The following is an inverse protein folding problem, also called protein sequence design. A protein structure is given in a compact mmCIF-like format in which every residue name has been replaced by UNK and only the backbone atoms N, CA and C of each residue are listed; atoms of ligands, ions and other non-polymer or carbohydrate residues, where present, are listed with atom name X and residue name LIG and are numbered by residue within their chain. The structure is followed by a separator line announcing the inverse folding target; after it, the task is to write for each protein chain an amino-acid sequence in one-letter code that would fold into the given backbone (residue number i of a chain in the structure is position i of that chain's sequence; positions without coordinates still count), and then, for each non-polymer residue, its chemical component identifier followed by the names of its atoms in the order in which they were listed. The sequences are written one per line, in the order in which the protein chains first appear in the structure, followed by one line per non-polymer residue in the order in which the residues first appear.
data_IF_569007396131
#
_entry.id   IF_569007396131
#
_cell.length_a   1.000
_cell.length_b   1.000
_cell.length_c   1.000
_cell.angle_alpha   90.00
_cell.angle_beta   90.00
_cell.angle_gamma   90.00
#
_symmetry.space_group_name_H-M   'P 1'
#
loop_
_entity.id
_entity.type
_entity.pdbx_description
1 polymer ?
#
# COMPACT_ATOMS: atom_id res chain seq x y z
N UNK A 1 7.78 16.80 23.44
CA UNK A 1 7.02 16.45 22.62
C UNK A 1 6.07 18.15 22.70
N UNK A 2 5.71 18.49 21.62
CA UNK A 2 5.46 19.89 21.47
C UNK A 2 3.84 20.49 21.95
N UNK A 3 3.12 20.23 22.71
CA UNK A 3 1.93 20.42 23.93
C UNK A 3 0.96 20.88 23.01
N UNK A 4 1.68 21.91 22.48
CA UNK A 4 0.44 22.54 21.72
C UNK A 4 -0.18 22.34 20.07
N UNK A 5 0.99 21.13 19.70
CA UNK A 5 0.54 20.49 18.38
C UNK A 5 -0.63 19.18 18.31
N UNK A 6 -0.57 18.74 19.51
CA UNK A 6 -1.21 17.48 19.70
C UNK A 6 -2.87 18.21 20.40
N UNK A 7 -2.58 19.69 20.79
CA UNK A 7 -4.18 20.02 21.10
C UNK A 7 -5.14 20.42 20.28
N UNK A 8 -4.68 20.63 18.58
CA UNK A 8 -5.21 20.69 17.39
C UNK A 8 -5.75 18.95 16.95
N UNK A 9 -5.53 18.26 17.51
CA UNK A 9 -5.76 16.90 16.89
C UNK A 9 -7.45 16.68 17.67
N UNK A 10 -7.54 16.72 18.82
CA UNK A 10 -8.78 16.57 19.55
C UNK A 10 -9.95 17.62 18.55
N UNK A 11 -9.59 18.89 18.19
CA UNK A 11 -10.22 19.48 17.43
C UNK A 11 -10.74 19.32 16.23
N UNK A 12 -9.80 19.06 14.94
CA UNK A 12 -10.06 18.26 13.82
C UNK A 12 -10.91 17.00 14.22
N UNK A 13 -10.93 16.36 14.91
CA UNK A 13 -12.00 15.21 15.36
C UNK A 13 -12.94 15.59 15.56
N UNK A 14 -13.22 16.13 16.49
CA UNK A 14 -14.34 16.96 16.20
C UNK A 14 -15.35 17.60 15.13
N UNK A 15 -14.48 18.58 15.03
CA UNK A 15 -15.08 18.88 13.51
C UNK A 15 -15.32 18.11 12.48
N UNK A 16 -14.79 16.93 12.27
CA UNK A 16 -14.79 15.82 11.50
C UNK A 16 -16.78 15.40 11.79
N UNK A 17 -16.54 14.84 12.86
CA UNK A 17 -17.66 14.48 13.51
C UNK A 17 -18.84 15.30 13.10
N UNK A 18 -18.91 16.87 13.31
CA UNK A 18 -19.68 17.61 13.35
C UNK A 18 -20.19 17.68 11.91
N UNK A 19 -18.98 17.77 11.05
CA UNK A 19 -19.24 18.22 9.26
C UNK A 19 -19.90 16.67 8.77
N UNK A 20 -19.25 15.47 9.01
CA UNK A 20 -19.37 14.22 8.38
C UNK A 20 -20.90 13.76 8.01
N UNK A 21 -21.63 13.22 7.40
CA UNK A 21 -22.67 13.15 7.23
C UNK A 21 -23.07 11.57 7.01
N UNK A 22 -21.73 10.73 6.57
CA UNK A 22 -21.85 9.07 6.28
C UNK A 22 -20.39 8.86 6.79
N UNK A 23 -19.92 7.55 7.02
CA UNK A 23 -18.81 7.15 7.82
C UNK A 23 -17.84 7.20 6.79
N UNK A 24 -17.66 7.13 5.46
CA UNK A 24 -16.98 6.65 4.46
C UNK A 24 -16.94 7.90 3.29
N UNK A 25 -17.55 9.31 4.30
CA UNK A 25 -17.13 10.63 3.42
C UNK A 25 -15.62 11.09 3.57
N UNK A 26 -14.88 11.46 2.58
CA UNK A 26 -13.93 12.02 2.82
C UNK A 26 -13.77 13.75 3.18
N UNK A 27 -13.57 14.52 3.78
CA UNK A 27 -13.90 15.85 4.06
C UNK A 27 -11.91 16.38 4.09
N UNK A 28 -11.58 17.87 3.29
CA UNK A 28 -10.53 18.45 3.43
C UNK A 28 -9.96 18.05 4.75
N UNK A 29 -10.50 18.36 5.68
CA UNK A 29 -9.70 18.52 7.48
C UNK A 29 -9.39 16.81 7.63
N UNK A 30 -9.32 16.06 7.02
CA UNK A 30 -8.47 15.15 6.85
C UNK A 30 -6.91 15.09 6.54
N UNK A 31 -6.92 15.67 5.50
CA UNK A 31 -5.80 15.81 5.02
C UNK A 31 -5.28 16.65 6.48
N UNK A 32 -5.40 17.91 7.10
CA UNK A 32 -4.75 18.37 7.95
C UNK A 32 -4.33 17.44 9.49
N UNK A 33 -5.71 16.55 9.54
CA UNK A 33 -5.50 15.54 10.74
C UNK A 33 -4.69 14.99 10.67
N UNK A 34 -4.51 14.09 9.77
CA UNK A 34 -3.12 13.48 8.95
C UNK A 34 -1.82 13.69 9.25
N UNK A 35 -2.09 15.16 8.76
CA UNK A 35 -0.55 16.04 8.85
C UNK A 35 -0.11 16.23 10.37
N UNK A 36 -1.23 16.68 10.85
CA UNK A 36 -0.76 16.51 12.94
C UNK A 36 -0.36 15.56 13.15
N UNK A 37 -0.90 14.26 12.85
CA UNK A 37 -1.07 13.01 13.46
C UNK A 37 0.76 12.53 13.22
N UNK A 38 1.14 12.70 11.90
CA UNK A 38 2.43 12.78 11.34
C UNK A 38 3.58 13.65 12.36
N UNK A 39 3.36 14.85 12.32
CA UNK A 39 4.24 15.74 13.30
C UNK A 39 4.43 15.27 14.41
N UNK A 40 2.57 15.08 15.19
CA UNK A 40 2.70 14.60 16.54
C UNK A 40 3.12 13.18 17.08
N UNK A 41 3.63 12.30 15.52
CA UNK A 41 3.62 11.04 15.62
C UNK A 41 2.74 9.86 16.69
N UNK A 42 1.38 10.86 16.44
CA UNK A 42 0.16 10.10 17.37
C UNK A 42 -0.66 9.43 16.25
N UNK A 43 -0.39 8.34 15.89
CA UNK A 43 -1.78 7.44 14.81
C UNK A 43 -2.84 7.21 15.08
N UNK A 44 -3.20 7.10 16.55
CA UNK A 44 -4.40 6.42 16.54
C UNK A 44 -5.50 7.19 16.24
N UNK A 45 -5.58 8.31 16.64
CA UNK A 45 -6.87 9.03 16.22
C UNK A 45 -7.17 9.20 14.27
N UNK A 46 -5.90 9.31 13.54
CA UNK A 46 -6.18 8.92 12.27
C UNK A 46 -6.65 7.72 12.02
N UNK A 47 -5.99 6.08 12.28
CA UNK A 47 -6.61 4.84 12.46
C UNK A 47 -8.06 5.07 12.41
N UNK A 48 -8.58 5.43 13.21
CA UNK A 48 -9.94 5.76 13.34
C UNK A 48 -10.77 6.14 12.04
N UNK A 49 -10.54 6.91 11.29
CA UNK A 49 -10.62 7.47 9.61
C UNK A 49 -10.13 6.83 8.89
N UNK A 50 -9.20 6.00 8.87
CA UNK A 50 -8.18 4.95 7.68
C UNK A 50 -8.59 4.03 7.70
N UNK A 51 -9.16 3.43 8.53
CA UNK A 51 -9.82 2.20 9.17
C UNK A 51 -10.69 1.49 7.59
N UNK A 52 -11.58 3.17 7.55
CA UNK A 52 -12.61 3.13 6.84
C UNK A 52 -12.70 3.51 5.45
N UNK A 53 -13.24 2.13 4.61
CA UNK A 53 -12.92 3.13 3.07
C UNK A 53 -13.76 4.10 2.98
N UNK A 54 -13.13 4.98 1.83
CA UNK A 54 -13.46 6.31 1.67
C UNK A 54 -14.83 5.75 0.40
N UNK A 55 -15.58 5.91 0.38
CA UNK A 55 -16.69 5.83 -0.71
C UNK A 55 -17.37 6.84 -1.23
N UNK A 56 -17.23 8.42 -0.50
CA UNK A 56 -17.72 9.57 -1.31
C UNK A 56 -16.50 10.60 -0.50
N UNK A 57 -16.56 12.10 -1.59
CA UNK A 57 -15.88 12.95 -1.59
C UNK A 57 -17.06 14.41 -0.90
N UNK A 58 -17.02 14.51 -0.09
CA UNK A 58 -17.66 15.85 0.55
C UNK A 58 -17.16 16.94 -0.38
N UNK A 59 -17.85 18.17 -1.12
CA UNK A 59 -17.79 18.62 -1.85
C UNK A 59 -17.84 20.35 -1.45
N UNK A 60 -18.18 19.96 0.02
CA UNK A 60 -17.86 21.61 0.63
C UNK A 60 -18.34 22.41 0.19
N UNK A 61 -19.45 22.68 -0.73
CA UNK A 61 -19.61 23.78 -1.55
C UNK A 61 -19.15 23.80 -2.36
N UNK A 62 -18.05 23.73 -2.79
CA UNK A 62 -17.10 24.02 -3.66
C UNK A 62 -15.96 24.04 -3.42
N UNK A 63 -15.51 23.99 -2.31
CA UNK A 63 -14.47 24.61 -1.74
C UNK A 63 -13.28 23.26 -1.35
N UNK A 64 -13.72 21.75 -2.14
CA UNK A 64 -12.89 20.88 -1.78
C UNK A 64 -12.20 20.41 -3.03
N UNK A 65 -11.15 21.48 -2.69
CA UNK A 65 -9.69 21.02 -3.76
C UNK A 65 -8.91 19.62 -3.87
N UNK A 66 -8.47 19.44 -5.09
CA UNK A 66 -8.22 18.04 -5.41
C UNK A 66 -6.48 17.62 -4.66
N UNK A 67 -6.17 18.74 -4.33
CA UNK A 67 -4.62 18.79 -3.46
C UNK A 67 -5.12 17.89 -1.58
N UNK A 68 -6.41 18.48 -1.34
CA UNK A 68 -6.94 17.58 0.03
C UNK A 68 -7.11 15.94 0.13
N UNK A 69 -7.54 15.66 -1.51
CA UNK A 69 -7.39 14.23 -1.96
C UNK A 69 -6.45 13.39 -1.91
N UNK A 70 -5.47 14.07 -2.73
CA UNK A 70 -3.64 13.83 -3.17
C UNK A 70 -2.97 13.60 -1.30
N UNK A 71 -2.83 14.86 -0.93
CA UNK A 71 -2.80 14.89 0.52
C UNK A 71 -3.47 13.77 1.78
N UNK A 72 -4.39 13.46 2.04
CA UNK A 72 -5.36 12.57 2.38
C UNK A 72 -4.74 11.20 2.42
N UNK A 73 -4.61 10.99 0.77
CA UNK A 73 -3.94 9.55 0.84
C UNK A 73 -3.01 9.19 0.74
N UNK A 74 -2.14 10.40 0.70
CA UNK A 74 -0.30 10.27 0.55
C UNK A 74 -0.20 10.03 2.16
N UNK A 75 -0.84 11.29 2.96
CA UNK A 75 -0.51 10.83 4.72
C UNK A 75 -0.87 10.01 5.28
N UNK A 76 -1.98 9.25 4.59
CA UNK A 76 -2.42 8.14 5.00
C UNK A 76 -1.48 6.90 4.32
N UNK A 77 -1.11 6.94 3.38
CA UNK A 77 -0.12 5.74 3.06
C UNK A 77 1.54 6.12 3.90
N UNK A 78 1.88 7.14 4.54
CA UNK A 78 2.55 7.71 5.36
C UNK A 78 2.23 6.59 7.15
N UNK A 79 0.93 7.26 7.27
CA UNK A 79 0.87 6.78 8.47
C UNK A 79 0.68 5.30 8.97
N UNK A 80 0.21 4.55 7.43
CA UNK A 80 0.17 3.00 7.47
C UNK A 80 1.69 2.00 7.40
N UNK A 81 2.38 3.38 6.85
CA UNK A 81 3.66 2.61 6.16
C UNK A 81 4.45 2.87 7.72
N UNK A 82 4.24 3.86 8.67
CA UNK A 82 4.62 3.34 10.12
C UNK A 82 4.58 2.93 11.04
N UNK A 83 3.10 2.41 10.75
CA UNK A 83 2.59 1.59 11.34
C UNK A 83 3.08 -0.31 10.97
N UNK A 84 3.64 -0.37 10.13
CA UNK A 84 4.25 -1.46 9.10
C UNK A 84 2.74 -2.29 8.81
N UNK A 85 2.29 -1.26 7.95
CA UNK A 85 0.98 -1.95 7.26
C UNK A 85 1.42 -1.85 5.73
N UNK A 86 2.13 -2.46 5.42
CA UNK A 86 2.74 -2.15 3.92
C UNK A 86 1.65 -2.09 2.71
N UNK A 87 0.93 -3.41 2.80
CA UNK A 87 -0.10 -3.50 2.31
C UNK A 87 -1.02 -2.50 1.81
N UNK A 88 -1.47 -2.19 2.66
CA UNK A 88 -2.42 -1.23 2.88
C UNK A 88 -1.89 0.74 2.54
N UNK A 89 -0.76 0.42 2.77
CA UNK A 89 0.46 2.20 2.98
C UNK A 89 0.49 1.79 1.16
N UNK A 90 0.52 0.81 0.44
CA UNK A 90 0.91 0.63 -0.69
C UNK A 90 -0.70 0.75 -1.34
N UNK A 91 -1.45 0.28 -1.21
CA UNK A 91 -3.04 0.97 -1.75
C UNK A 91 -3.46 2.29 -1.81
N UNK A 92 -3.02 2.83 -0.49
CA UNK A 92 -3.01 4.54 -0.50
C UNK A 92 -2.29 5.19 -1.33
N UNK A 93 -0.89 4.59 -1.35
CA UNK A 93 -0.15 5.27 -2.50
C UNK A 93 -0.46 5.10 -3.43
N UNK A 94 -0.76 4.05 -4.43
CA UNK A 94 -1.27 4.05 -5.27
C UNK A 94 -2.77 4.54 -6.11
N UNK A 95 -3.71 4.90 -4.65
CA UNK A 95 -4.59 6.18 -5.46
C UNK A 95 -4.42 7.19 -5.41
N UNK A 96 -3.36 7.79 -4.95
CA UNK A 96 -2.36 9.08 -5.45
C UNK A 96 -2.24 8.65 -6.67
N UNK A 97 -1.36 8.05 -7.05
CA UNK A 97 -0.91 7.74 -8.52
C UNK A 97 -2.20 7.74 -9.55
N UNK A 98 -3.14 7.28 -8.82
CA UNK A 98 -4.15 7.04 -10.40
C UNK A 98 -5.01 7.88 -9.93
N UNK A 99 -4.72 9.07 -9.30
CA UNK A 99 -5.88 10.40 -9.47
C UNK A 99 -6.03 10.82 -11.04
N UNK A 100 -7.11 11.00 -11.44
CA UNK A 100 -6.69 11.45 -13.24
C UNK A 100 -6.25 13.19 -13.13
N UNK A 101 -5.29 13.05 -14.03
CA UNK A 101 -4.57 14.58 -13.90
C UNK A 101 -4.00 14.99 -15.33
N UNK A 102 -4.18 16.11 -15.28
CA UNK A 102 -3.42 16.63 -16.47
C UNK A 102 -2.07 17.40 -16.27
N UNK A 103 -1.55 17.59 -15.30
CA UNK A 103 -0.47 17.97 -14.78
C UNK A 103 0.14 17.28 -13.94
N UNK A 104 1.28 17.20 -13.42
CA UNK A 104 1.64 15.98 -12.51
C UNK A 104 2.06 16.66 -11.41
N UNK A 105 1.93 16.55 -10.03
CA UNK A 105 1.86 17.55 -8.64
C UNK A 105 3.24 16.44 -7.94
N UNK A 106 4.26 16.99 -7.37
CA UNK A 106 5.03 16.80 -6.37
C UNK A 106 4.55 15.91 -5.44
N UNK A 107 3.31 15.41 -4.74
CA UNK A 107 2.56 14.82 -4.00
C UNK A 107 3.05 12.94 -4.79
N UNK A 108 2.26 13.46 -6.13
CA UNK A 108 2.43 12.16 -6.82
C UNK A 108 3.93 11.71 -7.42
N UNK A 109 4.62 12.65 -7.21
CA UNK A 109 6.25 11.87 -7.26
C UNK A 109 6.57 11.23 -6.34
N UNK A 110 6.50 11.86 -5.11
CA UNK A 110 6.66 11.47 -3.70
C UNK A 110 5.81 10.40 -2.77
N UNK A 111 4.84 9.93 -3.75
CA UNK A 111 4.11 9.00 -3.57
C UNK A 111 4.57 7.76 -4.18
N UNK A 112 4.88 7.57 -5.37
CA UNK A 112 5.21 6.71 -6.44
C UNK A 112 6.85 6.00 -5.85
N UNK A 113 7.68 7.69 -5.24
CA UNK A 113 8.81 7.04 -4.75
C UNK A 113 8.40 6.23 -3.63
N UNK A 114 7.54 6.51 -2.49
CA UNK A 114 6.80 5.13 -1.51
C UNK A 114 6.84 4.52 -1.79
N UNK A 115 5.75 4.20 -2.85
CA UNK A 115 4.92 2.96 -3.14
C UNK A 115 5.87 2.29 -3.93
N UNK A 116 6.89 2.04 -4.12
CA UNK A 116 7.60 1.49 -5.16
C UNK A 116 8.60 0.64 -3.29
N UNK A 117 9.07 1.46 -2.49
CA UNK A 117 9.71 1.16 -1.76
C UNK A 117 9.05 0.08 -0.84
N UNK A 118 7.73 0.47 -0.10
CA UNK A 118 6.65 -0.44 0.70
C UNK A 118 6.19 -1.57 -0.27
N UNK A 119 5.99 -1.05 -1.61
CA UNK A 119 5.64 -2.57 -2.42
C UNK A 119 6.83 -3.79 -2.17
N UNK A 120 8.11 -3.28 -2.65
CA UNK A 120 8.98 -4.18 -2.34
C UNK A 120 9.27 -4.92 -0.66
N UNK A 121 8.85 -4.26 0.27
CA UNK A 121 9.01 -4.33 1.72
C UNK A 121 7.70 -5.43 1.89
N UNK A 122 6.62 -5.80 1.43
CA UNK A 122 5.96 -6.23 1.95
C UNK A 122 5.71 -7.32 1.02
N UNK A 123 6.76 -7.13 0.16
CA UNK A 123 6.61 -9.00 -0.90
C UNK A 123 5.79 -9.56 -1.83
N UNK A 124 4.75 -8.02 -1.87
CA UNK A 124 3.29 -8.22 -2.72
C UNK A 124 4.33 -7.99 -4.24
N UNK A 125 5.05 -7.65 -4.14
CA UNK A 125 5.61 -6.92 -5.45
C UNK A 125 6.14 -8.46 -6.66
N UNK A 126 5.17 -8.54 -7.61
CA UNK A 126 5.46 -9.46 -8.34
C UNK A 126 5.46 -8.54 -10.22
N UNK A 127 5.33 -7.46 -9.92
CA UNK A 127 5.27 -6.64 -11.42
C UNK A 127 5.38 -5.17 -10.57
N UNK A 128 6.43 -4.31 -11.58
CA UNK A 128 6.16 -3.01 -10.68
C UNK A 128 5.34 -1.89 -11.79
N UNK A 129 4.13 -2.72 -12.26
CA UNK A 129 3.40 -2.01 -13.91
C UNK A 129 2.79 -1.23 -12.71
N UNK A 130 2.10 -0.07 -13.43
CA UNK A 130 1.64 0.79 -12.92
C UNK A 130 -0.29 0.50 -13.27
N UNK A 131 -1.06 0.98 -12.69
CA UNK A 131 -2.19 0.63 -13.19
C UNK A 131 -2.86 1.19 -14.65
N UNK A 132 -3.62 0.34 -15.70
CA UNK A 132 -3.57 0.52 -16.58
C UNK A 132 -3.82 2.02 -16.78
N UNK A 133 -5.14 2.66 -15.65
CA UNK A 133 -5.94 3.61 -15.72
C UNK A 133 -4.96 5.03 -15.12
N UNK A 134 -4.01 4.80 -14.96
CA UNK A 134 -3.23 5.94 -14.60
C UNK A 134 -2.98 6.68 -15.40
N UNK A 135 -2.75 8.21 -15.37
CA UNK A 135 -2.64 9.23 -16.07
C UNK A 135 -1.37 9.04 -17.10
N UNK A 136 -1.49 9.04 -18.42
CA UNK A 136 -0.60 9.15 -19.22
C UNK A 136 0.66 10.34 -19.13
N UNK A 137 0.42 11.11 -18.65
CA UNK A 137 0.93 12.73 -17.89
C UNK A 137 2.16 11.98 -16.95
N UNK A 138 1.17 11.56 -15.61
CA UNK A 138 1.71 10.78 -14.43
C UNK A 138 2.83 9.77 -15.55
N UNK A 139 2.40 8.85 -15.94
CA UNK A 139 3.30 7.83 -16.18
C UNK A 139 4.74 8.19 -17.06
N UNK A 140 4.89 9.08 -17.53
CA UNK A 140 6.02 9.98 -18.80
C UNK A 140 6.60 10.34 -17.36
N UNK A 141 6.06 11.40 -16.32
CA UNK A 141 6.96 12.29 -15.53
C UNK A 141 7.67 11.33 -14.44
N UNK A 142 6.65 9.80 -13.91
CA UNK A 142 7.67 8.65 -13.57
C UNK A 142 9.05 8.07 -13.98
N UNK A 143 8.47 8.25 -15.20
CA UNK A 143 9.26 7.28 -15.85
C UNK A 143 10.59 8.24 -16.28
N UNK A 144 10.22 9.53 -16.39
CA UNK A 144 11.52 10.65 -16.38
C UNK A 144 12.29 10.87 -15.18
N UNK A 145 11.43 11.23 -14.29
CA UNK A 145 12.15 11.93 -12.81
C UNK A 145 12.82 10.20 -11.97
N UNK A 146 12.04 9.16 -11.83
CA UNK A 146 12.22 8.42 -10.92
C UNK A 146 12.66 6.84 -11.72
N UNK A 147 12.40 6.76 -12.81
CA UNK A 147 13.16 5.84 -13.48
C UNK A 147 14.32 5.18 -12.98
N UNK A 148 15.28 6.25 -13.06
CA UNK A 148 16.58 5.89 -12.99
C UNK A 148 16.56 5.70 -11.47
N UNK A 149 16.61 5.69 -10.29
CA UNK A 149 16.46 5.31 -9.13
C UNK A 149 15.25 4.57 -8.32
N UNK A 150 14.30 4.85 -8.73
CA UNK A 150 13.19 3.82 -7.99
C UNK A 150 13.10 2.54 -8.90
N UNK A 151 13.05 2.80 -10.44
CA UNK A 151 12.17 1.68 -10.89
C UNK A 151 13.61 0.54 -11.39
N UNK A 152 14.68 0.87 -11.28
CA UNK A 152 16.42 0.31 -11.13
C UNK A 152 16.10 -0.88 -10.01
N UNK A 153 16.33 0.18 -8.93
CA UNK A 153 16.03 -0.73 -7.54
C UNK A 153 15.13 -1.89 -7.64
N UNK A 154 14.19 -1.54 -8.17
CA UNK A 154 12.88 -2.98 -8.44
C UNK A 154 13.70 -3.91 -8.94
N UNK A 155 14.19 -3.56 -10.52
CA UNK A 155 14.75 -4.51 -11.60
C UNK A 155 15.88 -5.38 -10.32
N UNK A 156 16.59 -4.82 -9.69
CA UNK A 156 18.06 -5.01 -9.31
C UNK A 156 17.08 -6.58 -8.07
N UNK A 157 16.60 -5.62 -7.13
CA UNK A 157 15.50 -6.40 -6.25
C UNK A 157 14.72 -7.62 -6.19
N UNK A 158 14.37 -7.66 -7.91
CA UNK A 158 13.54 -8.82 -8.21
C UNK A 158 14.61 -9.92 -8.94
N UNK A 159 15.85 -9.59 -9.47
CA UNK A 159 17.30 -10.23 -10.67
C UNK A 159 17.86 -9.94 -10.05
N UNK A 160 18.56 -9.14 -9.38
CA UNK A 160 19.78 -8.81 -8.81
C UNK A 160 20.66 -10.04 -7.51
N UNK A 161 21.72 -9.26 -7.54
CA UNK A 161 22.33 -9.75 -6.00
C UNK A 161 22.25 -9.02 -4.84
N UNK A 162 22.42 -8.85 -3.34
CA UNK A 162 22.36 -8.10 -2.63
C UNK A 162 23.97 -7.34 -2.56
N UNK A 163 24.49 -7.77 -3.16
CA UNK A 163 26.38 -6.86 -3.68
C UNK A 163 25.66 -5.56 -4.33
N UNK A 164 24.80 -6.42 -5.67
CA UNK A 164 24.53 -5.09 -6.57
C UNK A 164 23.25 -4.15 -5.69
N UNK A 165 22.58 -4.61 -4.97
CA UNK A 165 21.56 -3.65 -4.38
C UNK A 165 22.13 -2.68 -3.67
N UNK A 166 23.02 -2.85 -2.69
CA UNK A 166 24.18 -2.41 -1.81
C UNK A 166 24.83 -1.21 -2.67
N UNK A 167 25.65 -1.87 -3.58
CA UNK A 167 26.24 -0.81 -4.31
C UNK A 167 25.37 0.69 -4.87
N UNK A 168 24.17 -0.09 -5.85
CA UNK A 168 23.19 0.51 -6.43
C UNK A 168 22.90 1.58 -4.84
N UNK A 169 22.22 0.72 -3.73
CA UNK A 169 21.48 2.03 -2.63
C UNK A 169 22.64 3.10 -2.33
N UNK A 170 24.42 2.54 -2.47
CA UNK A 170 25.24 3.66 -1.88
C UNK A 170 25.47 4.84 -2.74
N UNK A 171 25.67 4.14 -4.34
CA UNK A 171 25.65 5.16 -5.62
C UNK A 171 24.53 6.23 -5.28
N UNK A 172 23.12 6.41 -5.05
CA UNK A 172 22.35 7.34 -4.96
C UNK A 172 21.85 7.62 -3.92
N UNK A 173 22.90 7.25 -2.64
CA UNK A 173 22.43 7.58 -1.03
C UNK A 173 22.14 9.03 -1.00
N UNK A 174 22.88 9.73 -1.92
CA UNK A 174 22.19 11.41 -1.40
C UNK A 174 20.87 11.74 -1.98
N UNK A 175 20.27 10.92 -2.44
CA UNK A 175 18.91 11.37 -3.43
C UNK A 175 17.95 10.70 -2.98
N UNK A 176 18.23 9.41 -2.25
CA UNK A 176 17.32 9.15 -0.84
C UNK A 176 17.08 9.48 0.39
N UNK A 177 18.49 10.19 0.73
CA UNK A 177 18.77 11.25 1.91
C UNK A 177 17.31 12.72 1.46
N UNK A 178 17.64 13.15 0.26
CA UNK A 178 16.83 14.48 -0.51
C UNK A 178 15.28 14.07 -0.34
N UNK A 179 15.25 12.81 -0.53
CA UNK A 179 13.60 12.51 -0.87
C UNK A 179 13.27 11.77 0.22
N UNK A 180 14.18 11.85 2.03
CA UNK A 180 13.99 11.28 3.30
C UNK A 180 13.49 9.98 3.36
N UNK A 181 13.78 8.63 2.41
CA UNK A 181 13.37 7.51 2.22
C UNK A 181 14.39 6.75 2.42
N UNK A 182 15.99 7.28 3.45
CA UNK A 182 16.71 6.04 3.73
C UNK A 182 16.16 5.17 4.82
N UNK A 183 15.33 5.61 5.72
CA UNK A 183 14.62 4.57 6.58
C UNK A 183 13.88 3.03 5.60
N UNK A 184 13.42 4.06 4.86
CA UNK A 184 12.48 2.82 4.15
C UNK A 184 13.25 1.67 3.03
N UNK A 185 14.29 2.65 2.80
CA UNK A 185 15.53 1.59 1.83
C UNK A 185 16.38 0.67 2.74
N UNK A 186 16.72 1.04 3.74
CA UNK A 186 17.07 0.13 4.79
C UNK A 186 15.84 -1.13 5.13
N UNK A 187 14.66 -0.74 5.40
CA UNK A 187 13.71 -1.85 4.99
C UNK A 187 13.38 -2.76 4.10
N UNK A 188 14.16 -2.01 2.40
CA UNK A 188 13.82 -2.86 1.65
C UNK A 188 15.19 -3.67 1.55
N UNK A 189 16.60 -2.85 2.40
CA UNK A 189 17.44 -4.37 2.43
C UNK A 189 17.31 -5.22 3.14
N UNK A 190 16.56 -5.03 4.07
CA UNK A 190 16.21 -6.38 5.15
C UNK A 190 15.34 -7.42 4.44
N UNK A 191 13.90 -6.90 3.65
CA UNK A 191 13.04 -7.63 2.75
C UNK A 191 13.70 -8.24 1.83
N UNK A 192 14.62 -7.48 1.19
CA UNK A 192 15.20 -8.38 0.11
C UNK A 192 16.53 -9.70 0.86
N UNK A 193 16.93 -9.47 1.66
CA UNK A 193 17.58 -10.66 2.62
C UNK A 193 16.08 -11.68 2.58
N UNK A 194 15.10 -11.28 3.26
CA UNK A 194 13.90 -12.47 4.00
C UNK A 194 13.27 -13.06 2.38
N UNK A 195 13.53 -12.34 1.90
CA UNK A 195 12.80 -12.77 0.40
C UNK A 195 13.24 -13.90 0.08
N UNK A 196 15.21 -13.26 -0.21
CA UNK A 196 16.12 -14.57 -0.75
C UNK A 196 15.74 -15.50 0.27
N UNK A 197 15.68 -15.74 1.21
CA UNK A 197 15.74 -16.68 2.54
C UNK A 197 14.33 -17.89 1.92
N UNK A 198 13.34 -16.92 1.82
CA UNK A 198 11.87 -17.24 1.55
C UNK A 198 12.22 -18.28 -0.32
N UNK A 199 12.88 -17.43 -0.87
CA UNK A 199 13.32 -18.49 -2.25
C UNK A 199 14.24 -20.06 -1.95
N UNK A 200 14.67 -19.68 -0.95
CA UNK A 200 15.43 -21.25 -0.55
C UNK A 200 14.76 -22.41 -0.07
N UNK A 201 13.12 -21.84 0.86
CA UNK A 201 12.79 -22.70 0.94
C UNK A 201 11.81 -23.51 0.01
N UNK A 202 11.72 -23.25 -1.44
CA UNK A 202 10.72 -23.55 -2.50
C UNK A 202 11.98 -24.68 -3.30
N UNK A 203 13.32 -24.13 -2.87
CA UNK A 203 14.50 -25.16 -3.78
C UNK A 203 14.98 -26.51 -2.68
N UNK A 204 15.35 -26.17 -1.54
CA UNK A 204 15.88 -26.93 -0.46
C UNK A 204 14.66 -27.40 0.57
N UNK A 205 14.48 -28.68 1.33
CA UNK A 205 14.39 -28.50 2.32
C UNK A 205 15.06 -28.53 3.14
N UNK A 206 16.53 -29.17 3.05
CA UNK A 206 17.64 -28.61 4.07
C UNK A 206 18.72 -28.08 3.15
N UNK A 207 19.45 -27.17 4.52
CA UNK A 207 20.48 -26.29 3.67
C UNK A 207 21.54 -25.91 5.11
N UNK A 208 22.87 -26.23 4.74
CA UNK A 208 23.64 -25.46 5.90
C UNK A 208 23.49 -24.02 5.95
N UNK A 209 24.04 -23.99 7.19
CA UNK A 209 23.83 -22.24 7.97
C UNK A 209 25.01 -21.67 6.86
N UNK A 210 25.96 -21.94 7.06
CA UNK A 210 26.93 -21.54 5.84
C UNK A 210 26.73 -21.27 4.27
N UNK A 211 26.13 -22.32 4.06
CA UNK A 211 25.72 -22.43 2.44
C UNK A 211 24.62 -21.37 2.03
N UNK A 212 23.39 -21.54 2.98
CA UNK A 212 22.83 -20.07 3.34
C UNK A 212 23.06 -18.83 3.26
N UNK A 213 24.42 -18.32 4.20
CA UNK A 213 24.80 -17.10 4.28
C UNK A 213 25.50 -16.50 2.79
N UNK A 214 26.25 -18.10 2.15
CA UNK A 214 27.03 -18.16 1.02
C UNK A 214 25.56 -17.30 -0.33
N UNK A 215 25.04 -18.19 -0.31
CA UNK A 215 23.65 -17.94 -1.22
C UNK A 215 23.14 -16.47 -1.19
N UNK A 216 22.65 -16.08 -0.40
CA UNK A 216 22.34 -14.75 0.34
C UNK A 216 23.33 -13.73 0.64
N UNK A 217 24.41 -14.19 0.63
CA UNK A 217 25.49 -13.31 0.67
C UNK A 217 25.79 -12.08 2.02
N UNK A 218 25.48 -13.21 2.94
CA UNK A 218 25.67 -12.46 4.23
C UNK A 218 27.39 -12.16 4.70
N UNK A 219 27.74 -11.59 5.56
CA UNK A 219 28.58 -11.51 6.33
C UNK A 219 29.06 -12.61 7.05
N UNK A 220 28.35 -13.21 8.05
CA UNK A 220 27.85 -14.23 8.87
C UNK A 220 27.30 -15.34 8.97
N UNK A 221 27.47 -16.51 9.33
CA UNK A 221 26.58 -17.21 9.63
C UNK A 221 25.85 -17.27 10.86
N UNK A 222 26.15 -16.41 12.16
CA UNK A 222 25.63 -15.66 13.18
C UNK A 222 23.97 -14.63 12.74
N UNK A 223 24.61 -13.79 11.42
CA UNK A 223 24.12 -12.58 10.99
C UNK A 223 22.78 -13.96 9.67
N UNK A 224 22.91 -14.64 9.36
CA UNK A 224 22.18 -15.72 8.80
C UNK A 224 21.35 -16.29 9.88
N UNK A 225 21.40 -17.25 10.92
CA UNK A 225 20.82 -17.39 12.38
C UNK A 225 19.85 -16.13 12.71
N UNK A 226 20.36 -15.12 12.74
CA UNK A 226 19.48 -14.47 13.28
C UNK A 226 18.40 -13.75 12.42
N UNK A 227 18.41 -13.70 11.01
CA UNK A 227 17.20 -13.23 10.21
C UNK A 227 16.35 -14.74 10.52
N UNK A 228 16.94 -15.67 10.26
CA UNK A 228 16.26 -16.95 10.17
C UNK A 228 15.73 -17.04 11.29
N UNK A 229 15.99 -16.87 12.15
CA UNK A 229 15.17 -16.92 14.32
C UNK A 229 13.81 -15.77 14.14
N UNK A 230 14.41 -14.38 13.48
CA UNK A 230 13.51 -13.27 13.05
C UNK A 230 12.03 -13.53 12.45
N UNK A 231 13.02 -14.51 10.68
CA UNK A 231 11.84 -14.88 9.99
C UNK A 231 10.34 -16.03 11.00
N UNK A 232 11.24 -16.84 11.74
CA UNK A 232 10.37 -18.41 12.21
C UNK A 232 9.70 -17.29 13.09
N UNK A 233 9.91 -16.33 13.90
CA UNK A 233 9.23 -15.45 14.95
C UNK A 233 8.05 -14.84 14.49
N UNK A 234 8.12 -14.40 13.65
CA UNK A 234 7.62 -13.27 12.47
C UNK A 234 6.12 -14.24 11.56
N UNK A 235 6.56 -15.34 11.72
CA UNK A 235 5.41 -16.22 11.26
C UNK A 235 5.92 -16.29 9.35
N UNK A 236 7.36 -15.52 9.21
CA UNK A 236 7.37 -15.52 7.60
C UNK A 236 7.76 -17.15 7.09
N UNK A 237 8.35 -17.96 7.98
CA UNK A 237 9.07 -19.27 7.35
C UNK A 237 8.85 -20.15 8.21
N UNK A 238 8.48 -21.21 7.95
CA UNK A 238 8.66 -22.29 8.98
C UNK A 238 9.16 -23.31 8.75
N UNK A 239 10.47 -23.26 9.38
CA UNK A 239 12.13 -23.88 9.72
C UNK A 239 12.34 -24.24 10.96
N UNK A 240 13.58 -25.28 11.15
CA UNK A 240 14.11 -25.47 12.31
C UNK A 240 15.57 -25.62 12.35
N UNK A 241 16.12 -25.21 13.60
CA UNK A 241 17.82 -24.96 13.04
C UNK A 241 18.40 -25.77 14.44
N UNK A 242 19.05 -27.00 14.20
CA UNK A 242 19.57 -27.99 14.40
C UNK A 242 21.51 -27.21 14.78
N UNK A 243 21.35 -26.63 15.86
CA UNK A 243 22.88 -25.89 16.21
C UNK A 243 24.14 -26.97 16.02
N UNK A 244 23.93 -28.35 16.23
CA UNK A 244 24.51 -29.10 16.35
C UNK A 244 25.45 -29.78 15.07
N UNK A 245 24.55 -29.46 14.30
CA UNK A 245 24.77 -30.19 12.59
C UNK A 245 25.12 -29.13 11.98
N UNK A 246 24.55 -27.53 12.32
CA UNK A 246 25.05 -26.55 11.40
C UNK A 246 24.10 -26.09 10.50
N UNK A 247 22.35 -27.14 10.24
CA UNK A 247 21.93 -27.15 9.62
C UNK A 247 20.74 -26.34 10.02
N UNK A 248 19.78 -26.30 8.37
CA UNK A 248 18.40 -25.62 8.85
C UNK A 248 17.47 -26.60 7.73
N UNK A 249 16.24 -26.93 8.68
CA UNK A 249 15.83 -27.68 8.31
C UNK A 249 14.27 -27.27 7.94
N UNK A 250 13.93 -26.90 6.26
CA UNK A 250 12.57 -26.25 6.11
C UNK A 250 11.48 -27.18 6.48
N UNK A 251 10.26 -26.63 7.17
CA UNK A 251 8.92 -27.34 6.78
C UNK A 251 8.16 -26.42 6.12
N UNK A 252 7.11 -27.58 5.62
CA UNK A 252 6.03 -27.23 5.11
C UNK A 252 5.06 -26.52 5.82
N UNK A 253 4.17 -25.59 5.00
CA UNK A 253 3.27 -24.89 6.11
C UNK A 253 2.81 -25.85 7.03
N UNK A 254 2.42 -25.20 8.40
CA UNK A 254 1.74 -25.98 9.41
C UNK A 254 0.65 -26.04 9.86
N UNK A 255 -0.28 -24.99 8.19
CA UNK A 255 -1.84 -25.12 8.08
C UNK A 255 -2.35 -26.32 8.04
N UNK A 256 -2.29 -27.60 8.64
CA UNK A 256 -3.62 -28.51 8.42
C UNK A 256 -4.67 -27.74 8.69
N UNK A 257 -5.69 -27.44 7.85
CA UNK A 257 -6.78 -26.94 7.46
C UNK A 257 -7.73 -27.15 8.67
N UNK A 258 -7.69 -26.99 10.20
CA UNK A 258 -8.61 -27.55 11.11
C UNK A 258 -9.51 -26.64 11.22
N UNK A 259 -10.71 -27.87 10.85
CA UNK A 259 -12.00 -26.62 10.51
C UNK A 259 -12.68 -25.87 11.40
N UNK A 260 -12.24 -25.68 12.68
CA UNK A 260 -13.02 -24.94 12.99
C UNK A 260 -12.37 -23.37 12.87
N UNK A 261 -11.09 -23.47 13.18
CA UNK A 261 -10.29 -21.96 12.85
C UNK A 261 -10.38 -21.02 11.22
N UNK A 262 -10.56 -22.39 10.11
CA UNK A 262 -10.94 -22.36 9.16
C UNK A 262 -12.05 -21.79 9.17
N UNK A 263 -13.53 -22.66 9.47
CA UNK A 263 -14.82 -21.77 9.29
C UNK A 263 -14.85 -20.22 10.01
N UNK A 264 -14.29 -20.01 11.22
CA UNK A 264 -14.49 -18.70 11.66
C UNK A 264 -13.48 -17.90 10.64
N UNK A 265 -12.39 -18.22 10.08
CA UNK A 265 -12.14 -17.42 8.91
C UNK A 265 -12.72 -17.26 7.67
N UNK A 266 -12.95 -18.45 7.61
CA UNK A 266 -14.48 -18.33 5.82
C UNK A 266 -15.71 -17.45 6.77
N UNK A 267 -16.02 -17.69 7.78
CA UNK A 267 -17.46 -16.53 8.59
C UNK A 267 -16.64 -15.13 8.11
N UNK A 268 -15.88 -14.79 8.68
CA UNK A 268 -15.53 -13.36 8.40
C UNK A 268 -15.30 -13.08 7.16
N UNK A 269 -14.66 -13.74 6.24
CA UNK A 269 -14.24 -13.05 5.11
C UNK A 269 -15.69 -13.03 4.43
N UNK A 270 -16.64 -13.99 4.20
CA UNK A 270 -18.05 -14.29 4.05
C UNK A 270 -18.79 -12.79 4.68
N UNK A 271 -18.79 -12.55 5.71
CA UNK A 271 -19.44 -11.49 5.98
C UNK A 271 -18.64 -10.35 5.35
N UNK A 272 -17.56 -9.84 5.08
CA UNK A 272 -16.76 -8.75 4.76
C UNK A 272 -17.45 -8.78 3.04
N UNK A 273 -17.47 -10.13 2.40
CA UNK A 273 -18.31 -9.87 1.36
C UNK A 273 -19.46 -9.95 1.03
N UNK A 274 -20.11 -10.31 2.08
CA UNK A 274 -21.86 -9.76 2.32
C UNK A 274 -22.09 -8.12 2.25
N UNK A 275 -21.15 -7.73 3.04
CA UNK A 275 -21.31 -6.25 3.33
C UNK A 275 -21.02 -5.39 2.05
N UNK A 276 -19.68 -5.98 1.25
CA UNK A 276 -19.54 -4.86 0.16
C UNK A 276 -20.24 -5.09 -0.61
N UNK A 277 -20.66 -6.13 -1.04
CA UNK A 277 -22.17 -6.87 -2.34
C UNK A 277 -23.27 -6.24 -1.82
N UNK A 278 -23.52 -5.68 -0.20
CA UNK A 278 -24.34 -4.88 0.08
C UNK A 278 -24.03 -3.33 -0.50
N UNK A 279 -23.53 -2.46 0.12
CA UNK A 279 -22.74 -1.21 -0.80
C UNK A 279 -22.59 -1.09 -2.08
N UNK A 280 -22.33 -2.25 -2.75
CA UNK A 280 -22.49 -2.35 -4.44
C UNK A 280 -23.64 -2.52 -4.44
N UNK A 281 -24.73 -3.08 -4.22
CA UNK A 281 -26.09 -2.80 -4.36
C UNK A 281 -26.63 -1.62 -4.31
N UNK A 282 -26.33 -0.66 -3.18
CA UNK A 282 -27.03 0.82 -2.88
C UNK A 282 -26.25 1.51 -4.01
N UNK A 283 -24.94 1.56 -4.54
CA UNK A 283 -24.71 2.25 -5.05
C UNK A 283 -25.03 1.94 -6.83
N UNK A 284 -25.04 1.16 -7.15
CA UNK A 284 -26.29 0.51 -8.49
C UNK A 284 -27.39 1.27 -8.16
N UNK A 285 -28.30 0.93 -7.19
CA UNK A 285 -29.59 1.18 -7.00
C UNK A 285 -29.06 3.11 -7.07
N UNK A 286 -28.34 3.50 -6.58
CA UNK A 286 -28.17 5.75 -6.49
C UNK A 286 -27.42 5.85 -8.38
N UNK A 287 -26.73 4.80 -8.36
CA UNK A 287 -26.69 5.39 -10.22
C UNK A 287 -28.52 4.85 -11.28
N UNK A 288 -28.62 4.15 -10.91
CA UNK A 288 -30.06 3.70 -11.60
C UNK A 288 -30.86 4.80 -11.52
N UNK A 289 -31.14 5.26 -10.33
CA UNK A 289 -32.48 6.61 -9.82
C UNK A 289 -31.86 7.82 -11.08
N UNK A 290 -30.33 7.64 -11.10
CA UNK A 290 -29.81 9.27 -11.21
C UNK A 290 -30.39 9.98 -12.99
N UNK A 291 -30.49 11.35 -12.73
CA UNK A 291 -31.43 11.94 -13.98
C UNK A 291 -29.90 11.53 -15.23
N UNK A 292 -29.08 11.12 -14.78
CA UNK A 292 -28.24 10.91 -16.43
C UNK A 292 -27.71 9.51 -17.20
N UNK A 293 -28.53 8.69 -15.81
CA UNK A 293 -28.25 7.18 -16.43
C UNK A 293 -29.57 7.15 -17.07
N UNK A 294 -31.17 7.43 -16.53
CA UNK A 294 -32.32 7.34 -17.19
C UNK A 294 -32.47 7.97 -18.21
N UNK A 295 -31.69 9.37 -18.36
CA UNK A 295 -31.72 10.04 -19.50
C UNK A 295 -30.60 9.36 -21.03
N UNK A 296 -29.90 8.55 -20.43
CA UNK A 296 -28.81 7.86 -21.29
C UNK A 296 -29.38 6.72 -21.72
N UNK A 297 -30.28 5.85 -20.51
CA UNK A 297 -31.27 4.69 -21.27
C UNK A 297 -32.19 4.93 -22.25
N UNK A 298 -32.83 5.89 -21.70
CA UNK A 298 -34.20 6.45 -22.72
C UNK A 298 -33.60 7.12 -24.27
N UNK A 299 -32.33 7.53 -24.36
CA UNK A 299 -31.86 7.92 -25.64
C UNK A 299 -31.07 6.68 -26.20
N UNK A 300 -30.90 5.54 -25.69
CA UNK A 300 -30.30 4.72 -26.07
C UNK A 300 -31.52 3.29 -26.79
N UNK A 301 -32.73 3.56 -26.26
CA UNK A 301 -33.96 3.18 -26.49
C UNK A 301 -34.19 2.95 -28.15
N UNK A 302 -34.09 1.84 -28.62
CA UNK A 302 -34.29 1.83 -29.83
C UNK A 302 -35.56 2.00 -30.49
N UNK A 303 -36.40 2.76 -29.51
CA UNK A 303 -38.03 3.71 -30.20
C UNK A 303 -37.80 4.82 -30.22
N UNK A 304 -36.85 5.43 -29.94
CA UNK A 304 -36.81 6.90 -30.56
C UNK A 304 -36.62 7.33 -31.77
N UNK A 305 -35.91 6.57 -32.74
CA UNK A 305 -35.55 6.72 -34.40
C UNK A 305 -37.16 7.12 -34.43
N UNK A 306 -38.36 6.81 -34.52
CA UNK A 306 -39.57 6.78 -35.42
C UNK A 306 -39.42 8.22 -35.65
N UNK A 307 -39.72 8.69 -37.10
CA UNK A 307 -39.98 9.46 -37.41
C UNK A 307 -41.35 10.55 -36.42
N UNK A 308 -40.91 11.38 -36.41
CA UNK A 308 -42.14 12.31 -35.68
C UNK A 308 -43.13 12.69 -36.77
N UNK A 309 -44.18 12.27 -37.40
CA UNK A 309 -45.33 12.49 -37.71
C UNK A 309 -45.82 13.78 -37.67
N UNK A 310 -45.43 14.67 -38.16
CA UNK A 310 -46.44 16.06 -38.40
C UNK A 310 -47.70 15.81 -38.73
N UNK A 311 -48.39 16.23 -37.57
CA UNK A 311 -50.33 16.95 -37.81
C UNK A 311 -49.87 18.24 -38.17
#
# INVERSE_FOLDING_TARGET
MPIHEALGIPILYRAIELLRREPGQLLSIHSDLYQLCILCQWFEPALTYLDIDIIDINRENGKFDVKHLLLAYYYGGMIYACIKQFDRAANFFENVITVPATATSAIVIEAYKKYVLVKLISGSASNNQLPTYTSRTVQQAIKSLCGTQYTELFNIFNNGTLTQFDEFVNHHREQYARDRNLGLIKQTRNAFICNSIQQLTKTFLTVSLKDLANRVQLQSTNEAEKYLIDMIENGQIFASINKKDGMVIFHGSPEKFDANNMLSKLQDETEKRMLAEKQLRELERQISLSKAYIQRTQQSSPYHDRPKILN
#
